data_IF_177690741203
#
_entry.id   IF_177690741203
#
_cell.length_a   1.000
_cell.length_b   1.000
_cell.length_c   1.000
_cell.angle_alpha   90.00
_cell.angle_beta   90.00
_cell.angle_gamma   90.00
#
_symmetry.space_group_name_H-M   'P 1'
#
loop_
_entity.id
_entity.type
_entity.pdbx_description
1 polymer ?
#
# COMPACT_ATOMS: atom_id res chain seq x y z
N UNK A 1 -4.84 2.44 -25.29
CA UNK A 1 -5.45 0.91 -24.35
C UNK A 1 -5.99 1.73 -23.32
N UNK A 2 -6.98 1.86 -22.94
CA UNK A 2 -8.20 2.50 -21.60
C UNK A 2 -8.25 1.28 -20.81
N UNK A 3 -7.53 1.23 -19.71
CA UNK A 3 -7.83 0.51 -18.37
C UNK A 3 -8.77 1.47 -17.48
N UNK A 4 -10.11 1.11 -17.48
CA UNK A 4 -11.60 1.46 -17.00
C UNK A 4 -11.93 0.34 -15.73
N UNK A 5 -11.51 0.11 -14.63
CA UNK A 5 -11.94 0.20 -13.52
C UNK A 5 -11.57 0.54 -12.20
N UNK A 6 -13.24 0.99 -11.67
CA UNK A 6 -13.36 1.16 -10.57
C UNK A 6 -12.35 0.25 -9.63
N UNK A 7 -11.15 0.92 -9.27
CA UNK A 7 -10.30 0.21 -8.52
C UNK A 7 -10.27 1.17 -6.94
N UNK A 8 -11.13 0.90 -6.46
CA UNK A 8 -11.68 1.59 -4.75
C UNK A 8 -9.98 1.66 -4.52
N UNK A 9 -9.54 2.87 -4.54
CA UNK A 9 -8.09 3.21 -4.51
C UNK A 9 -7.44 3.32 -3.21
N UNK A 10 -8.33 3.26 -2.30
CA UNK A 10 -8.01 3.41 -0.74
C UNK A 10 -8.23 2.01 0.12
N UNK A 11 -6.85 1.59 0.51
CA UNK A 11 -7.19 0.56 1.86
C UNK A 11 -6.75 0.39 3.00
N UNK A 12 -7.35 0.53 4.06
CA UNK A 12 -7.06 0.43 5.42
C UNK A 12 -6.80 -0.57 6.21
N UNK A 13 -6.26 -0.64 6.41
CA UNK A 13 -5.42 -1.69 6.96
C UNK A 13 -5.16 -1.29 8.83
N UNK A 14 -5.71 -2.27 9.76
CA UNK A 14 -5.73 -1.75 11.24
C UNK A 14 -4.96 -2.69 11.27
N UNK A 15 -3.75 -3.46 12.23
CA UNK A 15 -3.31 -4.33 13.45
C UNK A 15 -4.28 -3.91 14.67
N UNK A 16 -5.39 -5.09 15.33
CA UNK A 16 -5.91 -5.60 16.04
C UNK A 16 -5.41 -5.77 16.89
N UNK A 17 -4.06 -6.07 17.17
CA UNK A 17 -3.35 -6.74 18.82
C UNK A 17 -2.90 -8.27 18.33
N UNK A 18 -3.46 -8.85 17.24
CA UNK A 18 -2.87 -10.13 16.51
C UNK A 18 -3.00 -10.72 15.38
N UNK A 19 -3.53 -9.70 14.52
CA UNK A 19 -3.84 -9.51 12.83
C UNK A 19 -3.98 -8.27 12.09
N UNK A 20 -4.00 -8.36 10.85
CA UNK A 20 -3.90 -6.64 10.01
C UNK A 20 -5.33 -7.46 9.48
N UNK A 21 -6.14 -6.12 9.61
CA UNK A 21 -7.16 -6.39 9.16
C UNK A 21 -8.10 -5.31 7.95
N UNK A 22 -8.61 -5.88 7.04
CA UNK A 22 -9.23 -4.51 6.53
C UNK A 22 -10.41 -3.87 6.60
N UNK A 23 -10.21 -2.56 6.75
CA UNK A 23 -11.28 -2.14 7.26
C UNK A 23 -11.96 -0.79 6.63
N UNK A 24 -13.33 -0.31 6.46
CA UNK A 24 -13.68 0.68 5.37
C UNK A 24 -13.89 2.36 5.93
N UNK A 25 -13.81 2.03 7.33
CA UNK A 25 -13.40 3.19 8.02
C UNK A 25 -12.66 3.38 9.02
N UNK A 26 -11.79 4.71 9.51
CA UNK A 26 -11.28 5.23 11.12
C UNK A 26 -12.19 5.95 11.81
N UNK A 27 -13.11 6.30 12.30
CA UNK A 27 -13.25 7.09 12.89
C UNK A 27 -13.00 7.53 14.23
N UNK A 28 -12.45 8.72 13.66
CA UNK A 28 -11.88 9.64 14.56
C UNK A 28 -10.22 8.97 15.01
N UNK A 29 -9.54 8.56 14.03
CA UNK A 29 -8.15 8.37 14.16
C UNK A 29 -7.66 8.10 12.79
N UNK A 30 -6.18 9.53 12.48
CA UNK A 30 -5.52 9.26 10.97
C UNK A 30 -4.77 7.93 11.20
N UNK A 31 -4.45 7.50 10.13
CA UNK A 31 -3.32 6.86 9.57
C UNK A 31 -1.92 6.81 10.23
N UNK A 32 -1.77 6.03 10.93
CA UNK A 32 -0.34 6.19 11.17
C UNK A 32 1.05 6.12 10.41
N UNK A 33 0.72 5.82 9.14
CA UNK A 33 1.33 5.38 7.75
C UNK A 33 0.35 5.66 6.89
N UNK A 34 0.70 6.60 5.73
CA UNK A 34 -0.28 6.64 4.54
C UNK A 34 0.83 6.44 3.17
N UNK A 35 0.47 5.26 2.31
CA UNK A 35 1.69 4.97 1.52
C UNK A 35 0.96 5.25 -0.35
N UNK A 36 1.43 6.00 -0.98
CA UNK A 36 1.03 6.02 -2.12
C UNK A 36 1.69 5.69 -3.06
N UNK A 37 0.98 4.50 -3.84
CA UNK A 37 1.91 3.88 -5.04
C UNK A 37 1.13 4.39 -6.12
N UNK A 38 1.69 5.00 -7.45
CA UNK A 38 1.14 4.98 -8.95
C UNK A 38 0.85 3.73 -9.57
N UNK A 39 -0.14 3.74 -10.09
CA UNK A 39 -0.44 2.61 -11.36
C UNK A 39 0.15 1.20 -11.29
N UNK A 40 1.14 2.08 -11.83
CA UNK A 40 2.72 1.85 -13.20
C UNK A 40 3.21 1.04 -12.29
N UNK A 41 3.67 1.23 -10.79
CA UNK A 41 4.48 0.77 -9.99
C UNK A 41 3.48 -0.36 -9.05
N UNK A 42 2.26 -0.07 -8.88
CA UNK A 42 1.80 -0.91 -8.02
C UNK A 42 1.43 -2.18 -8.93
N UNK A 43 1.25 -1.97 -10.22
CA UNK A 43 1.02 -3.54 -10.98
C UNK A 43 2.54 -3.79 -11.01
N UNK A 44 3.83 -3.50 -11.20
CA UNK A 44 4.81 -4.09 -11.51
C UNK A 44 5.36 -4.66 -9.96
N UNK A 45 4.89 -4.12 -8.99
CA UNK A 45 4.96 -4.74 -7.73
C UNK A 45 4.28 -5.87 -7.35
N UNK A 46 3.03 -6.03 -7.51
CA UNK A 46 1.78 -7.20 -7.44
C UNK A 46 2.56 -8.16 -9.03
N UNK A 47 2.48 -7.57 -9.63
CA UNK A 47 3.76 -8.87 -10.70
C UNK A 47 4.66 -9.55 -10.42
N UNK A 48 5.34 -8.83 -9.26
CA UNK A 48 6.68 -9.47 -9.11
C UNK A 48 7.92 -8.83 -10.19
N UNK A 49 7.39 -8.11 -10.74
CA UNK A 49 9.15 -8.01 -11.81
C UNK A 49 9.49 -6.42 -11.38
N UNK A 50 9.14 -6.02 -10.47
CA UNK A 50 10.05 -4.97 -9.82
C UNK A 50 10.04 -5.19 -8.52
N UNK A 51 11.15 -4.89 -7.74
CA UNK A 51 11.38 -4.56 -6.07
C UNK A 51 10.76 -2.81 -5.53
N UNK A 52 10.42 -2.74 -4.52
CA UNK A 52 10.28 -1.49 -3.75
C UNK A 52 11.29 -0.59 -4.14
N UNK A 53 12.72 -0.89 -3.92
CA UNK A 53 14.01 -0.32 -4.15
C UNK A 53 14.48 0.31 -5.50
N UNK A 54 13.44 -0.15 -6.14
CA UNK A 54 13.24 -0.19 -8.21
C UNK A 54 12.49 0.88 -8.37
N UNK A 55 11.47 1.26 -7.66
CA UNK A 55 10.51 2.05 -7.50
C UNK A 55 10.17 3.23 -6.54
N UNK A 56 11.40 3.69 -6.15
CA UNK A 56 11.71 4.73 -4.76
C UNK A 56 10.77 5.80 -5.15
N UNK A 57 11.21 6.31 -6.58
CA UNK A 57 10.44 7.55 -6.88
C UNK A 57 9.27 7.67 -7.06
N UNK A 58 8.01 6.34 -7.04
CA UNK A 58 6.96 6.37 -7.14
C UNK A 58 6.00 5.81 -6.37
N UNK A 59 7.07 5.35 -5.04
CA UNK A 59 6.34 5.04 -3.65
C UNK A 59 6.02 6.42 -2.78
N UNK A 60 5.73 6.71 -2.18
CA UNK A 60 5.36 7.68 -1.43
C UNK A 60 4.76 7.59 0.42
N UNK A 61 5.74 7.31 0.74
CA UNK A 61 5.00 6.90 2.67
C UNK A 61 5.03 8.71 3.13
N UNK A 62 4.17 8.78 4.07
CA UNK A 62 3.82 9.73 4.40
C UNK A 62 3.41 9.53 6.02
N UNK A 63 4.19 10.61 7.08
CA UNK A 63 3.57 9.41 8.56
C UNK A 63 4.91 8.92 9.02
N UNK A 64 4.13 7.46 9.47
CA UNK A 64 5.41 6.82 10.13
C UNK A 64 6.33 5.60 9.12
N UNK A 65 7.48 6.68 8.54
CA UNK A 65 8.41 5.64 7.89
C UNK A 65 8.77 4.46 7.50
N UNK A 66 9.26 4.00 8.92
CA UNK A 66 9.50 2.48 9.23
C UNK A 66 8.40 1.13 9.22
N UNK A 67 6.94 1.84 9.13
CA UNK A 67 6.36 0.94 9.19
C UNK A 67 5.30 1.10 7.71
N UNK A 68 5.58 2.16 6.91
CA UNK A 68 5.49 2.37 5.41
C UNK A 68 6.35 1.17 4.55
N UNK A 69 7.57 1.69 4.94
CA UNK A 69 8.25 0.70 4.37
C UNK A 69 8.44 -0.76 4.51
N UNK A 70 8.08 -1.53 5.67
CA UNK A 70 7.69 -2.65 5.97
C UNK A 70 6.22 -2.96 5.21
N UNK A 71 5.53 -2.38 4.98
CA UNK A 71 4.57 -2.57 4.43
C UNK A 71 4.26 -2.59 3.16
N UNK A 72 5.32 -1.82 2.34
CA UNK A 72 5.69 -1.89 0.96
C UNK A 72 6.63 -3.10 0.34
N UNK A 73 7.55 -3.65 1.57
CA UNK A 73 7.84 -5.13 1.51
C UNK A 73 6.93 -5.78 1.36
N UNK A 74 5.98 -5.98 2.18
CA UNK A 74 5.06 -7.16 2.21
C UNK A 74 4.03 -7.28 1.33
N UNK A 75 3.62 -6.34 0.09
CA UNK A 75 3.20 -6.14 -1.29
C UNK A 75 3.66 -7.32 -1.84
N UNK A 76 4.74 -7.65 -2.13
CA UNK A 76 5.18 -9.13 -2.73
C UNK A 76 4.67 -9.74 -2.40
N UNK A 77 4.26 -10.09 -1.22
CA UNK A 77 3.66 -11.60 -0.58
C UNK A 77 1.97 -11.58 -0.54
N UNK A 78 1.40 -10.46 -1.27
CA UNK A 78 0.07 -10.58 -1.45
C UNK A 78 -0.30 -10.90 -2.96
N UNK A 79 0.06 -12.16 -3.31
CA UNK A 79 -0.87 -12.69 -4.79
C UNK A 79 -0.78 -14.05 -4.00
#
# INVERSE_FOLDING_TARGET
MAITGEVNGEWLVRYNGKNWVRTESMPGSTPLTEISIDAYASWKLFSKSLRPKDLQDKIQITGNQKLGEAAVEMILFMT
#
